data_IF_094660165347
#
_entry.id   IF_094660165347
#
_cell.length_a   1.000
_cell.length_b   1.000
_cell.length_c   1.000
_cell.angle_alpha   90.00
_cell.angle_beta   90.00
_cell.angle_gamma   90.00
#
_symmetry.space_group_name_H-M   'P 1'
#
loop_
_entity.id
_entity.type
_entity.pdbx_description
1 polymer ?
#
# COMPACT_ATOMS: atom_id res chain seq x y z
N UNK A 1 7.12 -46.48 -4.09
CA UNK A 1 5.71 -45.44 -4.34
C UNK A 1 5.72 -43.70 -3.58
N UNK A 2 5.74 -44.57 -2.21
CA UNK A 2 5.55 -43.53 -1.13
C UNK A 2 6.42 -42.14 -1.40
N UNK A 3 7.62 -42.49 -1.49
CA UNK A 3 8.79 -41.19 -1.43
C UNK A 3 8.61 -40.54 -2.38
N UNK A 4 7.90 -40.62 -3.47
CA UNK A 4 7.88 -40.22 -4.74
C UNK A 4 6.88 -39.28 -5.19
N UNK A 5 5.89 -39.86 -4.41
CA UNK A 5 4.61 -39.05 -3.98
C UNK A 5 5.09 -37.53 -3.03
N UNK A 6 5.38 -37.88 -1.61
CA UNK A 6 5.90 -37.09 -1.19
C UNK A 6 7.05 -35.97 -1.27
N UNK A 7 7.84 -36.27 -2.08
CA UNK A 7 8.47 -35.28 -3.04
C UNK A 7 8.46 -34.46 -4.24
N UNK A 8 6.96 -34.96 -4.97
CA UNK A 8 5.97 -34.13 -5.71
C UNK A 8 5.14 -33.03 -4.96
N UNK A 9 4.48 -33.63 -3.65
CA UNK A 9 3.65 -32.87 -2.66
C UNK A 9 4.62 -31.36 -1.82
N UNK A 10 6.13 -32.36 -1.58
CA UNK A 10 6.72 -30.86 -1.20
C UNK A 10 7.20 -29.54 -2.12
N UNK A 11 7.31 -30.46 -3.36
CA UNK A 11 7.63 -29.43 -4.67
C UNK A 11 6.37 -28.40 -5.48
N UNK A 12 5.27 -29.27 -5.01
CA UNK A 12 3.92 -28.18 -5.05
C UNK A 12 3.72 -27.41 -3.92
N UNK A 13 3.92 -27.59 -2.86
CA UNK A 13 3.88 -26.70 -1.81
C UNK A 13 5.08 -25.94 -1.70
N UNK A 14 5.82 -25.74 -2.27
CA UNK A 14 7.20 -24.83 -2.54
C UNK A 14 6.52 -23.38 -3.55
N UNK A 15 6.10 -24.37 -4.83
CA UNK A 15 5.88 -23.63 -5.75
C UNK A 15 4.13 -22.62 -5.54
N UNK A 16 3.50 -23.14 -4.44
CA UNK A 16 2.24 -22.66 -3.88
C UNK A 16 2.59 -21.12 -3.58
N UNK A 17 3.75 -21.94 -2.48
CA UNK A 17 4.29 -20.90 -1.49
C UNK A 17 4.97 -19.20 -2.13
N UNK A 18 5.49 -19.55 -3.06
CA UNK A 18 6.28 -18.67 -3.97
C UNK A 18 5.07 -17.81 -5.29
N UNK A 19 4.04 -18.91 -5.64
CA UNK A 19 2.96 -17.76 -5.84
C UNK A 19 2.47 -16.92 -5.05
N UNK A 20 2.27 -17.60 -3.92
CA UNK A 20 1.21 -16.54 -2.84
C UNK A 20 2.64 -15.18 -2.02
N UNK A 21 3.37 -15.49 -2.44
CA UNK A 21 4.66 -14.77 -2.08
C UNK A 21 4.40 -13.33 -2.97
N UNK A 22 4.58 -13.87 -4.66
CA UNK A 22 4.49 -13.47 -5.68
C UNK A 22 3.62 -12.28 -5.77
N UNK A 23 2.22 -12.78 -5.77
CA UNK A 23 1.01 -12.35 -5.30
C UNK A 23 1.06 -10.87 -4.35
N UNK A 24 1.56 -11.44 -2.79
CA UNK A 24 1.46 -10.38 -1.79
C UNK A 24 2.12 -9.34 -2.25
N UNK A 25 3.87 -9.29 -2.90
CA UNK A 25 4.01 -8.28 -3.20
C UNK A 25 3.97 -7.65 -5.05
N UNK A 26 2.74 -8.06 -5.53
CA UNK A 26 2.10 -7.33 -6.75
C UNK A 26 1.04 -6.75 -5.96
N UNK A 27 0.19 -6.78 -4.55
CA UNK A 27 -0.49 -6.17 -4.08
C UNK A 27 -0.05 -4.76 -3.56
N UNK A 28 0.89 -5.20 -2.73
CA UNK A 28 1.85 -4.32 -1.87
C UNK A 28 1.96 -2.96 -2.89
N UNK A 29 2.82 -3.41 -4.16
CA UNK A 29 3.44 -2.39 -5.42
C UNK A 29 1.90 -1.48 -5.53
N UNK A 30 0.76 -2.32 -5.77
CA UNK A 30 -0.79 -1.54 -5.88
C UNK A 30 -1.09 -0.20 -4.65
N UNK A 31 -0.33 -0.65 -3.41
CA UNK A 31 -0.67 -0.37 -2.37
C UNK A 31 0.64 1.50 -2.36
N UNK A 32 1.41 0.54 -2.98
CA UNK A 32 2.57 2.03 -2.80
C UNK A 32 2.02 2.65 -4.16
N UNK A 33 1.52 2.43 -5.33
CA UNK A 33 0.85 3.52 -6.06
C UNK A 33 -0.42 4.27 -5.87
N UNK A 34 -1.01 3.92 -4.87
CA UNK A 34 -1.86 4.39 -4.33
C UNK A 34 -1.50 5.62 -2.96
N UNK A 35 -0.69 5.11 -2.28
CA UNK A 35 0.22 6.48 -1.21
C UNK A 35 0.71 7.15 -1.82
N UNK A 36 1.53 7.24 -3.02
CA UNK A 36 2.24 8.25 -4.26
C UNK A 36 0.88 8.91 -4.58
N UNK A 37 -0.01 8.45 -5.18
CA UNK A 37 -1.25 9.34 -5.63
C UNK A 37 -1.75 10.12 -4.28
N UNK A 38 -2.07 9.67 -2.68
CA UNK A 38 -2.09 10.58 -1.98
C UNK A 38 -1.11 11.83 -1.56
N UNK A 39 0.09 11.59 -1.75
CA UNK A 39 1.28 12.25 -1.57
C UNK A 39 1.14 13.38 -2.69
N UNK A 40 1.02 13.14 -3.72
CA UNK A 40 0.01 14.12 -4.97
C UNK A 40 -0.95 14.86 -4.43
N UNK A 41 -1.63 14.28 -3.85
CA UNK A 41 -3.49 15.04 -3.84
C UNK A 41 -2.58 15.87 -2.50
N UNK A 42 -1.85 15.87 -1.57
CA UNK A 42 -1.49 16.54 -0.23
C UNK A 42 0.03 17.89 -1.09
N UNK A 43 0.21 17.64 -1.54
CA UNK A 43 1.08 18.62 -2.47
C UNK A 43 -0.16 19.89 -3.42
N UNK A 44 -1.09 19.49 -3.91
CA UNK A 44 -2.03 20.22 -4.19
C UNK A 44 -2.73 21.11 -3.50
N UNK A 45 -2.78 20.32 -2.34
CA UNK A 45 -4.13 20.81 -1.29
C UNK A 45 -3.03 21.86 -0.63
N UNK A 46 -1.55 21.40 -0.12
CA UNK A 46 -0.93 22.41 0.02
C UNK A 46 -1.18 23.53 1.65
N UNK A 47 -1.16 22.48 2.56
CA UNK A 47 -2.01 22.29 3.55
C UNK A 47 -0.89 21.87 4.65
N UNK A 48 -0.75 23.22 5.76
CA UNK A 48 0.40 22.77 6.69
C UNK A 48 -0.15 21.11 7.45
N UNK A 49 -0.96 21.78 8.09
CA UNK A 49 -1.41 20.68 9.22
C UNK A 49 -1.10 18.93 8.34
N UNK A 50 -0.96 18.80 7.10
CA UNK A 50 -0.59 17.71 6.40
C UNK A 50 0.92 17.37 6.03
N UNK A 51 1.77 18.43 6.21
CA UNK A 51 3.49 18.42 5.73
C UNK A 51 3.54 17.51 6.35
N UNK A 52 3.62 16.86 7.98
CA UNK A 52 4.39 16.22 8.80
C UNK A 52 4.10 14.46 7.79
N UNK A 53 2.27 13.94 7.85
CA UNK A 53 1.98 12.89 7.34
C UNK A 53 2.30 12.81 5.85
N UNK A 54 2.52 13.87 5.33
CA UNK A 54 3.36 13.76 3.67
C UNK A 54 4.73 13.34 3.53
N UNK A 55 5.81 13.97 4.77
CA UNK A 55 6.22 13.60 4.46
C UNK A 55 7.16 12.59 5.06
N UNK A 56 6.49 11.73 6.21
CA UNK A 56 6.51 10.08 6.60
C UNK A 56 6.13 9.53 5.58
N UNK A 57 4.79 9.59 4.73
CA UNK A 57 4.63 8.69 3.80
C UNK A 57 5.77 8.64 2.83
N UNK A 58 5.94 10.05 2.39
CA UNK A 58 7.36 9.89 0.82
C UNK A 58 8.63 9.10 1.59
N UNK A 59 8.61 8.83 2.44
CA UNK A 59 10.22 8.80 3.54
C UNK A 59 9.31 7.17 3.43
N UNK A 60 8.29 6.45 3.76
CA UNK A 60 7.93 4.88 3.65
C UNK A 60 8.01 4.53 2.08
N UNK A 61 7.71 4.99 1.35
CA UNK A 61 7.40 5.01 -0.13
C UNK A 61 8.80 4.60 -0.74
N UNK A 62 9.90 5.98 -0.67
CA UNK A 62 11.17 5.20 -0.90
C UNK A 62 12.12 4.28 -0.07
N UNK A 63 11.67 4.17 1.30
CA UNK A 63 12.07 3.06 1.92
C UNK A 63 11.64 1.88 1.57
N UNK A 64 10.13 1.32 0.86
CA UNK A 64 9.60 0.23 0.57
C UNK A 64 10.61 0.55 -0.86
N UNK A 65 10.53 1.30 -1.83
CA UNK A 65 10.96 1.25 -3.32
C UNK A 65 12.58 0.52 -3.17
N UNK A 66 13.54 0.86 -2.37
CA UNK A 66 14.41 0.20 -1.72
C UNK A 66 14.89 -1.40 -1.05
N UNK A 67 13.52 -1.47 -0.32
CA UNK A 67 14.15 -3.07 0.91
C UNK A 67 12.55 -3.58 0.05
N UNK A 68 11.74 -3.20 -0.08
CA UNK A 68 10.33 -4.21 -0.57
C UNK A 68 10.02 -4.27 0.98
N UNK A 69 9.91 -3.74 2.05
CA UNK A 69 8.92 -4.04 3.29
C UNK A 69 8.42 -2.76 3.55
N UNK A 70 7.32 -3.51 3.52
CA UNK A 70 5.87 -2.33 3.34
C UNK A 70 5.40 -2.20 4.48
N UNK A 71 5.87 -2.45 5.76
CA UNK A 71 5.64 -2.01 7.15
C UNK A 71 5.03 -1.07 7.03
N UNK A 72 6.27 0.22 7.32
CA UNK A 72 5.37 1.35 7.17
C UNK A 72 4.63 2.17 6.23
N UNK A 73 4.51 1.27 5.19
CA UNK A 73 3.81 1.94 3.47
C UNK A 73 2.06 1.69 4.65
N UNK A 74 1.81 0.80 5.01
CA UNK A 74 0.86 0.14 5.08
C UNK A 74 0.17 0.86 6.90
N UNK A 75 1.23 1.22 7.42
CA UNK A 75 1.04 2.26 8.76
C UNK A 75 0.97 3.96 8.49
N UNK A 76 1.35 4.38 7.63
CA UNK A 76 1.44 5.75 7.19
C UNK A 76 0.15 5.87 5.88
N UNK A 77 0.15 4.48 5.05
CA UNK A 77 -0.82 4.80 4.11
C UNK A 77 -2.17 4.86 4.52
N UNK A 78 -2.54 3.77 5.87
CA UNK A 78 -3.40 4.13 7.03
C UNK A 78 -4.17 5.52 7.14
N UNK A 79 -3.07 6.04 8.09
CA UNK A 79 -2.96 7.49 8.60
C UNK A 79 -3.72 8.70 7.49
N UNK A 80 -2.64 8.24 6.34
CA UNK A 80 -2.99 9.18 5.15
C UNK A 80 -4.28 9.35 4.63
N UNK A 81 -5.24 7.96 4.85
CA UNK A 81 -6.30 7.12 3.90
C UNK A 81 -7.24 8.03 5.58
N UNK A 82 -7.35 8.12 6.59
CA UNK A 82 -7.66 8.60 7.91
C UNK A 82 -7.84 10.36 7.35
N UNK A 83 -6.60 10.79 7.23
CA UNK A 83 -6.73 12.63 7.33
C UNK A 83 -8.03 12.92 5.66
N UNK A 84 -7.22 12.39 4.52
CA UNK A 84 -7.71 11.93 3.40
C UNK A 84 -9.44 12.47 3.60
N UNK A 85 -9.43 11.36 4.37
CA UNK A 85 -11.36 11.19 4.35
C UNK A 85 -11.58 12.42 5.23
N UNK A 86 -10.93 12.62 6.31
CA UNK A 86 -11.58 13.54 7.26
C UNK A 86 -11.53 15.11 6.92
N UNK A 87 -10.41 15.25 5.79
CA UNK A 87 -10.79 16.73 5.17
C UNK A 87 -11.59 16.75 4.06
N UNK A 88 -11.79 15.46 3.65
CA UNK A 88 -13.36 15.38 2.25
C UNK A 88 -14.38 15.57 3.26
N UNK A 89 -14.39 15.44 4.16
CA UNK A 89 -15.87 15.31 4.69
C UNK A 89 -16.28 17.17 4.88
N UNK A 90 -14.97 17.84 5.23
CA UNK A 90 -15.40 19.16 5.27
C UNK A 90 -15.17 20.08 4.05
N UNK A 91 -14.45 19.65 2.92
CA UNK A 91 -13.97 19.84 1.39
C UNK A 91 -14.47 18.51 0.47
N UNK A 92 -15.19 18.43 0.26
CA UNK A 92 -15.97 17.46 -0.96
C UNK A 92 -15.17 17.28 -2.15
N UNK A 93 -15.03 18.63 -2.99
CA UNK A 93 -14.49 18.90 -4.03
C UNK A 93 -13.40 18.85 -4.23
N UNK A 94 -12.17 18.96 -3.36
CA UNK A 94 -11.00 19.08 -3.24
C UNK A 94 -10.37 17.90 -2.83
N UNK A 95 -11.19 16.94 -2.38
CA UNK A 95 -10.56 15.38 -2.88
C UNK A 95 -10.90 14.74 -3.60
N UNK A 96 -10.38 14.52 -4.69
CA UNK A 96 -10.87 13.27 -5.43
C UNK A 96 -10.99 12.02 -5.06
N UNK A 97 -12.10 11.44 -5.23
CA UNK A 97 -12.90 9.67 -4.51
C UNK A 97 -11.67 8.68 -4.93
N UNK A 98 -11.43 9.02 -6.25
CA UNK A 98 -10.98 7.80 -6.60
C UNK A 98 -9.38 7.56 -6.03
N UNK A 99 -9.11 8.55 -5.27
CA UNK A 99 -7.83 8.40 -4.53
C UNK A 99 -7.65 7.62 -3.14
N UNK A 100 -9.05 8.02 -2.65
CA UNK A 100 -9.56 6.83 -1.62
C UNK A 100 -9.75 6.22 -1.52
N UNK A 101 -10.36 5.91 -2.63
CA UNK A 101 -11.06 4.08 -3.25
C UNK A 101 -10.17 3.43 -3.19
N UNK A 102 -8.81 3.69 -3.90
CA UNK A 102 -6.94 3.24 -4.15
C UNK A 102 -6.94 2.95 -2.84
N UNK A 103 -6.62 3.66 -1.99
CA UNK A 103 -6.05 3.50 -0.86
C UNK A 103 -6.54 2.46 -0.41
N UNK A 104 -8.05 2.50 0.04
CA UNK A 104 -8.71 1.43 0.88
C UNK A 104 -8.51 0.33 0.02
N UNK A 105 -9.10 0.21 -1.51
CA UNK A 105 -9.01 -1.42 -1.95
C UNK A 105 -7.63 -2.13 -2.04
N UNK A 106 -6.52 -1.11 -1.80
CA UNK A 106 -4.90 -2.24 -2.02
C UNK A 106 -4.73 -2.39 -0.34
N UNK A 107 -5.67 -1.56 0.82
CA UNK A 107 -4.86 -1.73 2.15
C UNK A 107 -5.67 -3.15 2.42
N UNK A 108 -7.08 -3.62 2.41
CA UNK A 108 -7.48 -4.83 2.39
C UNK A 108 -6.54 -6.58 2.07
N UNK A 109 -5.42 -6.43 1.29
CA UNK A 109 -5.01 -7.41 0.99
C UNK A 109 -3.60 -7.68 1.17
#
# INVERSE_FOLDING_TARGET
MLKTVLILLNNIKREINLLIKLLKMANTEKFRNACEEAVQLFDKLNIESQTEIKSKLEYCIGSYDHDKNPSGLYEYGKIALKELKSFKTKNPRKVNKKIIDNLEKNLEN
#
